data_IF_632399195745
#
_entry.id   IF_632399195745
#
_cell.length_a   1.000
_cell.length_b   1.000
_cell.length_c   1.000
_cell.angle_alpha   90.00
_cell.angle_beta   90.00
_cell.angle_gamma   90.00
#
_symmetry.space_group_name_H-M   'P 1'
#
loop_
_entity.id
_entity.type
_entity.pdbx_description
1 polymer ?
#
# COMPACT_ATOMS: atom_id res chain seq x y z
N UNK A 1 31.04 -12.32 18.89
CA UNK A 1 29.93 -11.16 19.04
C UNK A 1 29.69 -11.01 17.52
N UNK A 2 29.30 -11.88 16.68
CA UNK A 2 28.81 -11.76 15.08
C UNK A 2 27.49 -10.30 14.87
N UNK A 3 28.39 -9.40 14.40
CA UNK A 3 27.50 -8.51 13.86
C UNK A 3 26.86 -8.64 12.32
N UNK A 4 25.28 -8.80 13.12
CA UNK A 4 24.44 -9.25 11.97
C UNK A 4 24.55 -8.33 10.81
N UNK A 5 25.14 -7.95 9.78
CA UNK A 5 24.92 -7.11 8.37
C UNK A 5 23.42 -6.86 8.38
N UNK A 6 23.31 -5.78 8.38
CA UNK A 6 22.17 -5.06 8.16
C UNK A 6 21.75 -5.21 6.58
N UNK A 7 21.31 -6.47 6.30
CA UNK A 7 20.97 -6.38 5.02
C UNK A 7 19.93 -4.89 3.98
N UNK A 8 20.69 -4.30 3.72
CA UNK A 8 18.95 -2.75 3.35
C UNK A 8 19.26 -3.51 1.63
N UNK A 9 18.03 -3.98 0.54
CA UNK A 9 18.00 -3.70 -0.47
C UNK A 9 17.22 -5.08 -1.32
N UNK A 10 17.48 -5.96 -0.36
CA UNK A 10 16.92 -7.27 -1.06
C UNK A 10 15.92 -7.46 -2.15
N UNK A 11 14.76 -6.54 -1.92
CA UNK A 11 13.36 -6.61 -2.54
C UNK A 11 13.40 -6.00 -3.51
N UNK A 12 14.51 -5.16 -3.95
CA UNK A 12 14.25 -4.35 -5.32
C UNK A 12 14.53 -4.80 -6.33
N UNK A 13 13.79 -5.30 -7.36
CA UNK A 13 14.42 -5.86 -8.22
C UNK A 13 14.33 -4.94 -9.71
N UNK A 14 15.10 -5.07 -10.37
CA UNK A 14 14.85 -4.46 -12.07
C UNK A 14 14.92 -5.64 -13.08
N UNK A 15 14.07 -5.97 -13.80
CA UNK A 15 13.70 -6.84 -14.89
C UNK A 15 13.64 -5.99 -16.26
N UNK A 16 14.74 -6.20 -17.15
CA UNK A 16 14.58 -5.67 -18.12
C UNK A 16 14.47 -6.65 -19.28
N UNK A 17 12.95 -6.17 -19.79
CA UNK A 17 12.95 -7.62 -21.49
C UNK A 17 12.87 -6.85 -22.49
N UNK A 18 14.42 -7.44 -23.53
CA UNK A 18 13.85 -6.70 -25.02
C UNK A 18 12.59 -7.09 -25.17
N UNK A 19 11.71 -6.06 -26.34
CA UNK A 19 10.66 -5.75 -27.00
C UNK A 19 10.91 -6.31 -28.61
N UNK A 20 12.20 -5.41 -28.83
CA UNK A 20 12.26 -5.53 -30.24
C UNK A 20 13.87 -5.04 -30.46
N UNK A 21 14.59 -6.14 -31.66
CA UNK A 21 15.79 -6.04 -31.41
C UNK A 21 16.21 -5.41 -32.85
N UNK A 22 17.52 -4.72 -33.29
CA UNK A 22 17.77 -4.46 -34.73
C UNK A 22 18.81 -4.83 -35.05
N UNK A 23 19.06 -5.36 -36.11
CA UNK A 23 20.23 -5.78 -36.53
C UNK A 23 20.51 -7.33 -37.30
N UNK A 24 21.39 -7.17 -37.99
CA UNK A 24 20.96 -8.91 -38.67
C UNK A 24 22.71 -9.82 -38.06
N UNK A 25 22.79 -10.85 -37.41
CA UNK A 25 23.93 -11.32 -37.16
C UNK A 25 24.37 -11.00 -35.92
N UNK A 26 25.66 -10.83 -36.09
CA UNK A 26 27.02 -10.51 -34.79
C UNK A 26 26.11 -9.19 -33.72
N UNK A 27 25.40 -8.49 -34.66
CA UNK A 27 25.25 -6.87 -34.82
C UNK A 27 24.13 -7.15 -33.95
N UNK A 28 23.07 -7.70 -33.72
CA UNK A 28 21.55 -7.80 -32.94
C UNK A 28 21.60 -6.95 -32.06
N UNK A 29 21.37 -5.77 -31.80
CA UNK A 29 21.16 -5.01 -30.66
C UNK A 29 19.80 -4.74 -30.35
N UNK A 30 19.44 -4.46 -28.95
CA UNK A 30 17.83 -3.89 -28.63
C UNK A 30 17.84 -2.88 -28.41
N UNK A 31 16.76 -2.31 -29.40
CA UNK A 31 16.09 -0.80 -29.82
C UNK A 31 14.92 -0.79 -28.87
N UNK A 32 13.96 -1.44 -28.70
CA UNK A 32 13.29 -1.31 -27.12
C UNK A 32 13.25 -2.21 -26.20
N UNK A 33 13.18 -1.67 -24.81
CA UNK A 33 13.11 -2.96 -23.77
C UNK A 33 12.28 -2.29 -23.10
N UNK A 34 11.44 -3.12 -22.43
CA UNK A 34 10.53 -3.07 -21.15
C UNK A 34 11.49 -3.18 -19.86
N UNK A 35 11.07 -2.12 -19.28
CA UNK A 35 11.75 -1.98 -17.45
C UNK A 35 10.53 -2.37 -16.92
N UNK A 36 10.94 -3.53 -16.07
CA UNK A 36 9.75 -3.87 -14.88
C UNK A 36 10.42 -3.71 -13.65
N UNK A 37 9.94 -2.13 -13.14
CA UNK A 37 10.35 -1.95 -11.60
C UNK A 37 10.12 -2.67 -10.73
N UNK A 38 10.62 -4.04 -9.82
CA UNK A 38 10.07 -4.27 -8.66
C UNK A 38 10.54 -3.80 -7.23
N UNK A 39 9.76 -3.14 -6.79
CA UNK A 39 9.47 -2.10 -5.75
C UNK A 39 9.79 -2.62 -4.12
N UNK A 40 9.91 -3.92 -4.16
CA UNK A 40 10.44 -5.05 -2.93
C UNK A 40 9.27 -5.30 -2.14
N UNK A 41 7.97 -5.00 -2.35
CA UNK A 41 6.78 -5.28 -1.50
C UNK A 41 6.70 -3.78 -0.48
N UNK A 42 7.14 -2.82 -1.14
CA UNK A 42 6.63 -1.52 -0.44
C UNK A 42 5.50 -0.65 -1.34
N UNK A 43 4.89 -0.10 -0.58
CA UNK A 43 3.47 -0.09 -0.92
C UNK A 43 3.40 1.18 -1.63
N UNK A 44 2.80 1.29 -2.99
CA UNK A 44 3.07 2.60 -4.29
C UNK A 44 2.11 3.87 -3.25
N UNK A 45 2.72 5.11 -4.23
CA UNK A 45 2.03 5.85 -3.91
C UNK A 45 0.25 5.69 -4.54
N UNK A 46 0.40 5.17 -5.37
CA UNK A 46 -1.22 4.56 -6.04
C UNK A 46 -1.75 3.93 -4.97
N UNK A 47 -1.04 2.80 -4.84
CA UNK A 47 -1.24 1.60 -4.16
C UNK A 47 -2.48 2.43 -2.55
N UNK A 48 -1.56 3.56 -1.83
CA UNK A 48 -2.20 4.05 -0.51
C UNK A 48 -3.29 4.88 -1.31
N UNK A 49 -3.44 5.59 -2.19
CA UNK A 49 -4.17 6.26 -2.67
C UNK A 49 -5.66 5.57 -2.95
N UNK A 50 -5.34 4.54 -3.32
CA UNK A 50 -6.85 3.79 -3.83
C UNK A 50 -7.51 3.06 -2.11
N UNK A 51 -6.31 2.58 -1.61
CA UNK A 51 -6.23 1.92 -0.27
C UNK A 51 -7.40 3.11 0.56
N UNK A 52 -7.03 4.55 0.21
CA UNK A 52 -7.69 5.70 0.94
C UNK A 52 -8.93 5.87 0.78
N UNK A 53 -9.28 6.09 -1.13
CA UNK A 53 -10.50 5.92 -2.20
C UNK A 53 -11.34 4.91 -1.10
N UNK A 54 -10.93 3.51 -1.34
CA UNK A 54 -11.80 2.73 -0.99
C UNK A 54 -12.02 3.02 0.43
N UNK A 55 -11.31 3.33 1.95
CA UNK A 55 -11.92 3.64 2.88
C UNK A 55 -13.19 4.81 3.18
N UNK A 56 -12.69 5.85 2.38
CA UNK A 56 -13.77 6.84 2.06
C UNK A 56 -14.78 6.37 1.59
N UNK A 57 -14.90 5.58 0.42
CA UNK A 57 -16.13 4.95 -0.14
C UNK A 57 -16.81 3.79 0.83
N UNK A 58 -16.21 3.24 1.42
CA UNK A 58 -16.58 2.48 2.61
C UNK A 58 -17.48 3.29 3.36
N UNK A 59 -17.09 4.41 3.83
CA UNK A 59 -17.53 5.14 4.47
C UNK A 59 -19.25 5.99 4.35
N UNK A 60 -19.11 6.15 3.23
CA UNK A 60 -20.05 6.72 2.59
C UNK A 60 -21.56 5.48 2.37
N UNK A 61 -21.04 4.57 1.92
CA UNK A 61 -21.92 3.02 1.60
C UNK A 61 -22.38 2.38 2.42
N UNK A 62 -21.14 2.09 3.43
CA UNK A 62 -21.61 1.19 4.54
C UNK A 62 -22.69 1.88 5.79
N UNK A 63 -22.55 3.36 5.50
CA UNK A 63 -22.82 3.47 6.96
C UNK A 63 -23.66 4.94 6.53
N UNK A 64 -25.25 4.75 5.73
CA UNK A 64 -25.46 6.11 5.09
C UNK A 64 -26.67 6.39 6.20
N UNK A 65 -25.68 7.59 6.41
CA UNK A 65 -26.58 8.65 7.44
C UNK A 65 -26.61 9.98 7.25
N UNK A 66 -27.34 10.69 6.59
CA UNK A 66 -27.76 12.58 6.32
C UNK A 66 -26.66 12.72 7.26
N UNK A 67 -25.64 13.75 6.88
CA UNK A 67 -24.52 14.38 7.10
C UNK A 67 -23.28 13.79 7.73
N UNK A 68 -23.36 12.43 8.62
CA UNK A 68 -22.12 12.51 9.33
C UNK A 68 -22.01 10.27 9.43
N UNK A 69 -22.70 9.79 9.05
CA UNK A 69 -23.24 8.40 8.80
C UNK A 69 -21.51 7.84 9.98
N UNK A 70 -20.45 7.96 9.82
CA UNK A 70 -19.22 7.42 10.60
C UNK A 70 -19.32 8.23 12.21
N UNK A 71 -19.31 9.21 12.05
CA UNK A 71 -19.03 9.86 13.17
C UNK A 71 -20.48 9.68 13.80
N UNK A 72 -21.29 9.28 13.52
CA UNK A 72 -22.64 9.37 13.98
C UNK A 72 -22.44 7.95 14.65
N UNK A 73 -21.71 6.80 14.22
CA UNK A 73 -21.25 5.69 15.40
C UNK A 73 -20.44 5.90 16.75
N UNK A 74 -19.32 6.87 16.60
CA UNK A 74 -19.15 7.13 17.56
C UNK A 74 -19.69 7.91 19.04
N UNK A 75 -21.02 8.10 18.57
CA UNK A 75 -21.88 8.85 19.94
C UNK A 75 -22.85 7.82 20.27
N UNK A 76 -22.65 6.40 19.81
CA UNK A 76 -23.98 5.78 20.44
C UNK A 76 -22.33 4.67 21.54
N UNK A 77 -21.71 4.58 21.21
CA UNK A 77 -20.52 3.86 21.97
C UNK A 77 -20.80 2.37 22.05
N UNK A 78 -21.32 1.76 20.72
CA UNK A 78 -21.98 0.46 20.64
C UNK A 78 -20.79 -0.34 19.36
N UNK A 79 -20.21 0.49 18.66
CA UNK A 79 -19.49 0.01 17.74
C UNK A 79 -18.07 0.07 17.77
N UNK A 80 -17.34 -1.12 18.14
CA UNK A 80 -15.62 -1.14 17.97
C UNK A 80 -15.35 -1.40 16.85
N UNK A 81 -14.92 -0.92 16.02
CA UNK A 81 -14.04 -0.96 14.78
C UNK A 81 -12.54 -2.11 14.92
N UNK A 82 -12.47 -2.86 14.31
CA UNK A 82 -10.94 -3.72 14.74
C UNK A 82 -10.24 -3.67 13.18
N UNK A 83 -9.28 -3.63 13.08
CA UNK A 83 -8.47 -3.70 11.58
C UNK A 83 -7.54 -4.24 12.41
N UNK A 84 -7.34 -5.60 11.48
CA UNK A 84 -6.17 -6.61 11.64
C UNK A 84 -5.90 -6.16 10.35
N UNK A 85 -4.19 -6.75 10.60
CA UNK A 85 -3.39 -6.47 9.34
C UNK A 85 -2.12 -7.75 9.64
N UNK A 86 -1.54 -8.16 8.54
CA UNK A 86 -0.34 -8.86 8.65
C UNK A 86 0.98 -8.29 9.20
N UNK A 87 2.14 -8.18 9.88
CA UNK A 87 2.82 -7.59 10.52
C UNK A 87 3.72 -7.23 9.11
N UNK A 88 3.72 -7.64 7.77
CA UNK A 88 4.39 -6.78 6.58
C UNK A 88 4.14 -5.53 6.48
N UNK A 89 4.66 -4.55 6.22
CA UNK A 89 5.33 -3.09 5.99
C UNK A 89 3.85 -2.44 5.01
N UNK A 90 3.88 -3.32 3.39
CA UNK A 90 2.82 -2.67 3.01
C UNK A 90 1.56 -3.23 3.18
N UNK A 91 0.94 -4.35 4.08
CA UNK A 91 -0.08 -4.50 4.46
C UNK A 91 -0.40 -3.51 5.79
N UNK A 92 0.08 -2.90 6.51
CA UNK A 92 0.03 -2.56 7.58
C UNK A 92 -0.45 -0.87 6.74
N UNK A 93 0.15 -0.70 5.78
CA UNK A 93 0.19 1.00 5.19
C UNK A 93 -1.21 0.75 4.27
N UNK A 94 -1.65 -0.46 4.11
CA UNK A 94 -2.62 -0.13 3.24
C UNK A 94 -3.59 -0.09 4.37
N UNK A 95 -3.86 -1.62 5.05
CA UNK A 95 -4.88 -0.91 6.21
C UNK A 95 -4.96 0.21 7.00
N UNK A 96 -3.51 1.15 7.01
CA UNK A 96 -3.23 2.65 8.37
C UNK A 96 -4.03 3.54 6.83
N UNK A 97 -3.91 3.36 5.80
CA UNK A 97 -4.32 4.55 4.27
C UNK A 97 -6.13 4.09 4.53
N UNK A 98 -6.40 2.67 4.42
CA UNK A 98 -7.74 2.87 4.56
C UNK A 98 -8.69 3.36 5.48
N UNK A 99 -7.91 2.70 6.80
CA UNK A 99 -8.08 3.00 8.01
C UNK A 99 -8.72 4.75 8.04
N UNK A 100 -7.51 5.77 6.95
CA UNK A 100 -7.68 7.11 7.21
C UNK A 100 -8.86 7.51 6.39
N UNK A 101 -8.93 6.82 4.72
CA UNK A 101 -10.40 7.14 4.43
C UNK A 101 -11.50 6.64 5.03
N UNK A 102 -11.49 6.06 5.83
CA UNK A 102 -12.60 5.49 6.41
C UNK A 102 -13.34 6.60 7.60
N UNK A 103 -12.48 6.72 8.29
CA UNK A 103 -11.86 7.44 9.65
C UNK A 103 -12.30 9.17 9.14
N UNK A 104 -11.98 9.47 8.13
CA UNK A 104 -12.00 11.22 7.62
C UNK A 104 -10.55 12.16 8.68
N UNK A 105 -9.53 11.44 8.82
CA UNK A 105 -8.40 11.25 9.50
C UNK A 105 -7.66 12.60 8.72
N UNK A 106 -7.45 14.14 9.36
CA UNK A 106 -6.12 14.35 8.81
C UNK A 106 -4.68 14.32 9.52
N UNK A 107 -3.52 14.59 8.24
CA UNK A 107 -2.74 14.59 8.45
C UNK A 107 -1.65 13.55 7.93
N UNK A 108 -0.23 13.00 8.21
CA UNK A 108 0.48 11.63 7.95
C UNK A 108 0.03 11.19 9.43
N UNK A 109 -0.29 9.44 8.82
CA UNK A 109 -0.45 8.83 9.57
C UNK A 109 0.68 7.92 9.88
N UNK A 110 1.53 7.92 11.21
CA UNK A 110 1.86 7.01 11.17
C UNK A 110 1.51 5.46 11.18
N UNK A 111 1.88 4.32 10.63
CA UNK A 111 1.94 3.22 10.08
C UNK A 111 1.00 2.65 12.00
N UNK A 112 -0.31 2.05 11.48
CA UNK A 112 -0.94 1.52 12.88
C UNK A 112 -0.34 0.14 13.10
N UNK A 113 0.99 0.27 13.78
CA UNK A 113 1.36 -1.45 14.75
C UNK A 113 0.77 -1.95 15.45
N UNK A 114 -0.08 -2.94 15.24
CA UNK A 114 -0.61 -3.57 16.24
C UNK A 114 0.18 -4.84 16.46
N UNK A 115 0.61 -4.79 17.74
CA UNK A 115 1.24 -6.31 18.35
C UNK A 115 0.17 -7.18 18.49
N UNK A 116 0.82 -8.16 17.97
CA UNK A 116 -0.31 -9.85 19.23
C UNK A 116 0.37 -9.78 20.44
N UNK A 117 -0.17 -9.48 21.58
CA UNK A 117 -0.02 -10.21 22.97
C UNK A 117 -0.03 -11.45 22.95
#
# INVERSE_FOLDING_TARGET
MAQRGNFSGIYRKVQLKPLKWDGEGEEERPVEALMILKNGGVLTHAGRKQAEELGRFFRYNLYPCEGTGLLLLHSTYRHDLKIYSSDEGRVQMSATAFAKGLLDLEGQLSPILVFPS
#
